data_IF_470321780588
#
_entry.id   IF_470321780588
#
_cell.length_a   1.000
_cell.length_b   1.000
_cell.length_c   1.000
_cell.angle_alpha   90.00
_cell.angle_beta   90.00
_cell.angle_gamma   90.00
#
_symmetry.space_group_name_H-M   'P 1'
#
loop_
_entity.id
_entity.type
_entity.pdbx_description
1 polymer ?
#
# COMPACT_ATOMS: atom_id res chain seq x y z
N UNK A 1 -2.20 18.88 -3.37
CA UNK A 1 -1.35 17.64 -1.98
C UNK A 1 -0.98 17.11 -3.08
N UNK A 2 0.65 16.68 -3.44
CA UNK A 2 1.51 16.20 -4.17
C UNK A 2 1.33 14.68 -3.73
N UNK A 3 0.96 13.15 -3.87
CA UNK A 3 0.42 12.19 -3.24
C UNK A 3 1.96 11.61 -3.52
N UNK A 4 2.35 11.12 -2.52
CA UNK A 4 3.35 10.45 -1.85
C UNK A 4 3.55 9.42 -3.01
N UNK A 5 4.80 8.95 -3.24
CA UNK A 5 5.20 7.71 -3.96
C UNK A 5 5.74 6.68 -3.46
N UNK A 6 5.59 4.84 -3.69
CA UNK A 6 6.17 3.90 -3.28
C UNK A 6 7.79 4.17 -4.29
N UNK A 7 8.64 3.68 -3.50
CA UNK A 7 10.10 3.93 -3.84
C UNK A 7 10.25 2.78 -4.90
N UNK A 8 9.43 1.51 -4.63
CA UNK A 8 9.46 -0.24 -5.37
C UNK A 8 8.80 0.43 -6.52
N UNK A 9 7.29 0.65 -6.52
CA UNK A 9 6.55 0.41 -7.84
C UNK A 9 6.22 1.91 -8.40
N UNK A 10 6.79 2.59 -7.76
CA UNK A 10 6.12 4.20 -8.28
C UNK A 10 4.64 4.35 -8.17
N UNK A 11 3.77 4.00 -7.68
CA UNK A 11 2.67 4.03 -7.15
C UNK A 11 1.92 5.11 -6.04
N UNK A 12 1.22 5.81 -6.35
CA UNK A 12 0.85 6.82 -5.43
C UNK A 12 0.02 6.46 -4.04
N UNK A 13 0.76 6.40 -2.80
CA UNK A 13 0.65 6.33 -1.51
C UNK A 13 0.83 7.49 -0.47
N UNK A 14 0.06 7.10 0.40
CA UNK A 14 -1.04 8.41 1.60
C UNK A 14 -0.23 7.59 2.85
N UNK A 15 0.27 8.57 3.73
CA UNK A 15 1.03 8.45 4.76
C UNK A 15 -0.08 8.80 6.26
N UNK A 16 0.07 7.86 6.94
CA UNK A 16 -1.18 7.75 7.93
C UNK A 16 0.19 7.65 9.30
N UNK A 17 0.13 8.30 10.46
CA UNK A 17 0.56 7.79 11.85
C UNK A 17 -0.62 6.86 12.16
N UNK A 18 0.00 5.50 12.70
CA UNK A 18 -0.60 4.52 13.38
C UNK A 18 -1.30 4.76 15.34
N UNK A 19 -2.75 4.78 15.23
CA UNK A 19 -3.09 4.73 16.46
C UNK A 19 -2.59 4.07 17.43
N UNK A 20 -2.01 2.43 17.05
CA UNK A 20 -1.70 1.29 17.67
C UNK A 20 -0.02 1.61 17.94
N UNK A 21 0.63 1.97 17.12
CA UNK A 21 1.69 1.94 17.44
C UNK A 21 2.08 3.52 16.90
N UNK A 22 3.38 3.82 17.44
CA UNK A 22 4.16 5.11 16.96
C UNK A 22 4.83 4.83 15.72
N UNK A 23 4.11 4.50 14.63
CA UNK A 23 5.05 3.93 13.36
C UNK A 23 4.50 4.70 12.03
N UNK A 24 4.36 4.79 10.95
CA UNK A 24 4.01 5.64 9.72
C UNK A 24 3.00 4.69 8.99
N UNK A 25 1.98 4.16 8.58
CA UNK A 25 1.14 3.55 7.60
C UNK A 25 1.81 3.91 6.02
N UNK A 26 2.11 3.63 5.38
CA UNK A 26 1.99 3.30 4.06
C UNK A 26 0.32 2.75 3.08
N UNK A 27 -0.34 3.72 2.96
CA UNK A 27 -1.86 3.15 2.55
C UNK A 27 -1.83 3.52 1.57
N UNK A 28 -2.72 2.78 0.60
CA UNK A 28 -2.66 3.41 -0.66
C UNK A 28 -4.13 4.59 -0.85
N UNK A 29 -3.40 5.22 -1.68
CA UNK A 29 -3.90 6.55 -2.62
C UNK A 29 -5.61 6.81 -2.23
N UNK A 30 -5.66 5.48 -2.64
CA UNK A 30 -7.54 5.54 -2.86
C UNK A 30 -7.96 4.44 -1.98
N UNK A 31 -9.45 4.53 -1.36
CA UNK A 31 -10.00 3.44 -0.54
C UNK A 31 -9.86 2.46 -1.40
N UNK A 32 -10.35 0.96 -0.73
CA UNK A 32 -10.51 -0.17 -1.16
C UNK A 32 -11.97 -0.51 -0.38
N UNK A 33 -12.73 -0.29 -0.53
CA UNK A 33 -14.32 -0.96 -0.62
C UNK A 33 -14.34 -2.68 -0.33
N UNK A 34 -13.32 -3.62 -0.83
CA UNK A 34 -13.71 -5.19 -0.69
C UNK A 34 -12.34 -5.30 -0.08
N UNK A 35 -11.33 -4.96 0.14
CA UNK A 35 -9.65 -4.94 0.78
C UNK A 35 -9.49 -3.98 1.66
N UNK A 36 -10.03 -3.02 2.11
CA UNK A 36 -9.51 -1.83 2.79
C UNK A 36 -9.76 -2.80 4.57
N UNK A 37 -9.05 -2.32 5.39
CA UNK A 37 -8.99 -2.25 6.66
C UNK A 37 -8.47 -1.41 7.53
N UNK A 38 -8.38 -0.32 7.33
CA UNK A 38 -7.92 0.99 7.95
C UNK A 38 -8.46 2.14 7.68
N UNK A 39 -8.94 2.23 8.66
CA UNK A 39 -9.46 3.43 9.05
C UNK A 39 -9.05 4.74 9.07
N UNK A 40 -9.05 6.13 8.23
CA UNK A 40 -8.27 7.03 8.90
C UNK A 40 -9.27 8.34 9.12
N UNK A 41 -8.13 8.96 10.22
CA UNK A 41 -9.17 10.00 11.29
C UNK A 41 -8.04 11.29 10.95
N UNK A 42 -8.63 12.17 10.47
CA UNK A 42 -8.32 13.50 10.26
C UNK A 42 -8.36 14.28 11.52
N UNK A 43 -7.10 14.64 11.97
CA UNK A 43 -6.64 16.04 13.51
C UNK A 43 -6.01 16.08 13.67
N UNK A 44 -6.74 17.93 13.63
CA UNK A 44 -6.30 19.08 13.73
C UNK A 44 -5.51 19.61 14.79
N UNK A 45 -3.93 19.74 15.12
CA UNK A 45 -3.34 20.41 16.00
C UNK A 45 -3.33 21.49 16.26
N UNK A 46 -3.35 21.87 17.67
CA UNK A 46 -3.01 23.11 17.94
C UNK A 46 -2.32 23.96 17.12
N UNK A 47 -1.03 24.15 16.47
CA UNK A 47 -0.22 24.29 15.86
C UNK A 47 -0.53 24.40 14.15
N UNK A 48 -2.30 24.78 14.08
CA UNK A 48 -2.82 24.16 12.67
C UNK A 48 -2.33 23.23 11.85
N UNK A 49 -1.89 22.28 12.29
CA UNK A 49 -1.55 21.44 10.75
C UNK A 49 -2.38 20.40 11.30
N UNK A 50 -2.97 19.59 10.02
CA UNK A 50 -3.68 18.38 10.07
C UNK A 50 -2.66 16.99 10.28
N UNK A 51 -2.79 16.38 11.32
CA UNK A 51 -2.24 14.91 11.28
C UNK A 51 -3.05 13.76 10.91
N UNK A 52 -3.02 12.68 10.09
CA UNK A 52 -3.72 11.94 9.25
C UNK A 52 -3.25 10.88 10.49
N UNK A 53 -3.98 9.81 11.13
CA UNK A 53 -4.10 9.15 12.05
C UNK A 53 -5.10 7.51 11.12
N UNK A 54 -3.96 6.30 11.33
CA UNK A 54 -5.09 5.16 10.47
C UNK A 54 -4.96 4.02 12.00
N UNK A 55 -6.34 3.80 11.81
CA UNK A 55 -6.62 2.69 12.82
C UNK A 55 -7.11 1.45 12.28
N UNK A 56 -6.37 -0.06 12.06
CA UNK A 56 -6.53 -0.74 11.81
C UNK A 56 -8.14 -1.19 12.38
N UNK A 57 -9.17 -1.72 11.84
CA UNK A 57 -10.35 -2.44 12.00
C UNK A 57 -9.80 -3.91 12.10
N UNK A 58 -10.07 -4.76 12.83
CA UNK A 58 -11.12 -6.53 12.79
C UNK A 58 -11.99 -6.76 13.01
N UNK A 59 -12.36 -8.24 12.74
CA UNK A 59 -13.67 -8.37 13.51
C UNK A 59 -14.92 -7.84 12.96
N UNK A 60 -15.62 -7.80 13.85
CA UNK A 60 -17.12 -6.54 14.14
C UNK A 60 -16.97 -5.38 13.79
N UNK A 61 -15.86 -4.70 14.15
CA UNK A 61 -15.26 -3.53 13.86
C UNK A 61 -15.35 -2.94 12.17
N UNK A 62 -14.41 -4.35 11.70
CA UNK A 62 -14.29 -3.80 10.27
C UNK A 62 -15.72 -4.68 9.76
N UNK A 63 -16.57 -5.69 10.19
CA UNK A 63 -17.85 -5.77 9.49
C UNK A 63 -18.75 -4.84 9.50
N UNK A 64 -18.82 -4.25 10.30
CA UNK A 64 -20.01 -3.11 10.53
C UNK A 64 -19.51 -2.15 9.91
N UNK A 65 -18.20 -1.43 9.84
CA UNK A 65 -17.51 -0.62 9.17
C UNK A 65 -18.22 -0.43 7.49
N UNK A 66 -17.73 -1.87 6.91
CA UNK A 66 -17.95 -2.20 5.68
C UNK A 66 -19.27 -2.30 5.21
N UNK A 67 -20.40 -2.87 6.36
CA UNK A 67 -21.53 -2.94 6.16
C UNK A 67 -21.98 -1.11 6.10
N UNK A 68 -21.91 -0.53 7.10
CA UNK A 68 -22.03 1.07 6.73
C UNK A 68 -21.61 1.99 5.55
N UNK A 69 -20.57 1.13 4.71
CA UNK A 69 -19.98 1.50 3.65
C UNK A 69 -18.90 2.95 3.50
N UNK A 70 -18.42 2.71 4.65
CA UNK A 70 -17.29 3.35 5.38
C UNK A 70 -16.71 3.34 4.11
N UNK A 71 -15.14 4.30 4.01
CA UNK A 71 -13.74 4.60 2.74
C UNK A 71 -12.96 3.84 4.15
N UNK A 72 -12.38 2.50 3.44
CA UNK A 72 -11.02 2.19 4.36
C UNK A 72 -10.28 2.13 3.44
N UNK A 73 -9.06 1.76 3.50
CA UNK A 73 -7.92 1.95 3.26
C UNK A 73 -7.03 0.74 3.27
N UNK A 74 -6.27 0.86 2.32
CA UNK A 74 -5.62 -1.02 2.15
C UNK A 74 -4.13 -0.33 2.28
N UNK A 75 -3.54 -1.13 3.71
CA UNK A 75 -1.72 -1.27 3.61
C UNK A 75 -0.75 -1.11 2.14
N UNK A 76 -0.40 -0.79 1.60
CA UNK A 76 0.38 -0.63 0.37
C UNK A 76 1.20 -1.38 0.17
N UNK A 77 1.61 -1.58 1.16
CA UNK A 77 2.78 -3.23 1.13
C UNK A 77 2.25 -4.68 0.65
N UNK A 78 0.52 -4.68 1.50
CA UNK A 78 0.00 -6.01 0.61
C UNK A 78 -0.71 -5.88 -0.86
N UNK A 79 -0.56 -4.71 -1.50
CA UNK A 79 -0.86 -4.40 -2.85
C UNK A 79 0.25 -4.14 -4.06
N UNK A 80 1.44 -3.86 -3.11
CA UNK A 80 2.36 -3.51 -4.16
C UNK A 80 3.23 -4.79 -4.81
N UNK A 81 3.03 -3.91 -6.52
CA UNK A 81 3.24 -4.93 -7.29
C UNK A 81 5.00 -5.20 -7.44
N UNK A 82 6.15 -4.38 -6.68
CA UNK A 82 7.39 -5.11 -6.70
C UNK A 82 7.81 -6.25 -5.27
N UNK A 83 6.54 -5.95 -4.33
CA UNK A 83 6.69 -7.69 -3.57
C UNK A 83 5.65 -9.04 -4.15
N UNK A 84 5.31 -8.50 -4.75
CA UNK A 84 4.48 -9.57 -5.49
C UNK A 84 5.45 -10.78 -6.00
N UNK A 85 5.41 -12.07 -5.94
CA UNK A 85 5.95 -13.31 -5.95
C UNK A 85 6.04 -13.24 -7.38
N UNK A 86 7.50 -13.61 -8.12
CA UNK A 86 7.60 -13.89 -9.36
C UNK A 86 6.84 -15.06 -9.90
N UNK A 87 6.04 -14.99 -10.91
CA UNK A 87 5.32 -16.11 -11.61
C UNK A 87 6.42 -16.88 -12.44
N UNK A 88 6.90 -17.93 -11.36
CA UNK A 88 7.80 -19.10 -12.62
C UNK A 88 7.35 -19.34 -13.67
N UNK A 89 8.32 -19.25 -14.31
CA UNK A 89 8.61 -19.77 -15.82
C UNK A 89 7.95 -20.88 -15.83
N UNK A 90 7.00 -21.71 -16.27
CA UNK A 90 6.80 -22.62 -16.76
C UNK A 90 7.49 -23.65 -17.35
N UNK A 91 7.75 -24.88 -17.21
CA UNK A 91 8.57 -25.83 -17.60
C UNK A 91 8.55 -26.07 -19.12
N UNK A 92 7.19 -26.11 -19.90
CA UNK A 92 7.57 -26.25 -21.19
C UNK A 92 7.41 -25.05 -22.02
N UNK A 93 8.16 -23.71 -21.56
CA UNK A 93 8.40 -23.04 -22.08
C UNK A 93 9.85 -22.78 -22.75
N UNK A 94 10.48 -23.30 -23.26
CA UNK A 94 11.53 -22.46 -23.96
C UNK A 94 12.00 -21.09 -24.29
N UNK A 95 12.48 -19.94 -23.68
CA UNK A 95 12.91 -18.88 -23.97
C UNK A 95 14.12 -19.17 -25.08
N UNK A 96 14.06 -18.77 -26.31
CA UNK A 96 15.12 -18.23 -27.07
C UNK A 96 15.60 -16.90 -27.27
N UNK A 97 16.27 -16.64 -26.30
CA UNK A 97 16.66 -14.94 -25.80
C UNK A 97 18.32 -15.07 -26.29
N UNK A 98 18.55 -14.76 -27.20
CA UNK A 98 19.79 -13.99 -27.71
C UNK A 98 20.75 -14.20 -26.49
N UNK A 99 21.95 -14.59 -26.48
CA UNK A 99 22.72 -14.55 -25.81
C UNK A 99 23.36 -12.76 -25.37
N UNK A 100 23.28 -12.78 -24.12
CA UNK A 100 23.86 -11.26 -23.65
C UNK A 100 25.22 -11.61 -23.46
N UNK A 101 25.34 -11.29 -24.46
CA UNK A 101 27.08 -10.63 -24.21
C UNK A 101 27.67 -9.86 -23.08
N UNK A 102 28.26 -10.80 -22.56
CA UNK A 102 28.72 -10.26 -21.42
C UNK A 102 29.64 -8.56 -21.47
N UNK A 103 29.04 -7.31 -21.67
CA UNK A 103 29.91 -6.09 -21.63
C UNK A 103 31.22 -6.42 -20.36
N UNK A 104 32.42 -6.80 -20.98
CA UNK A 104 33.37 -6.13 -20.22
C UNK A 104 33.69 -4.69 -19.85
N UNK A 105 33.60 -4.35 -18.52
CA UNK A 105 33.65 -2.80 -18.54
C UNK A 105 35.28 -2.67 -18.42
N UNK A 106 35.86 -1.77 -19.40
CA UNK A 106 36.98 -1.81 -19.70
C UNK A 106 37.08 -0.63 -18.70
#
# INVERSE_FOLDING_TARGET
MTAARCRHCSEPISWARSMARDAWLALDATPDHAHGTIRKRFVDTPDGRTTVYGAPLTGDELAAALADGEKLWTLHRATCNAHRPRNPKPAHIELDLPRRRRRYRS
#
